data_IF_304963637925
#
_entry.id   IF_304963637925
#
_cell.length_a   1.000
_cell.length_b   1.000
_cell.length_c   1.000
_cell.angle_alpha   90.00
_cell.angle_beta   90.00
_cell.angle_gamma   90.00
#
_symmetry.space_group_name_H-M   'P 1'
#
loop_
_entity.id
_entity.type
_entity.pdbx_description
1 polymer ?
#
# COMPACT_ATOMS: atom_id res chain seq x y z
N UNK A 1 33.74 -44.72 -26.65
CA UNK A 1 33.26 -44.16 -25.49
C UNK A 1 32.59 -42.63 -25.76
N UNK A 2 31.74 -41.85 -25.58
CA UNK A 2 31.30 -40.77 -25.78
C UNK A 2 31.34 -40.16 -24.35
N UNK A 3 31.71 -39.07 -24.28
CA UNK A 3 31.72 -38.16 -22.92
C UNK A 3 31.40 -36.85 -23.39
N UNK A 4 30.18 -36.14 -22.73
CA UNK A 4 29.45 -35.00 -23.30
C UNK A 4 30.26 -33.54 -22.92
N UNK A 5 29.96 -32.47 -24.09
CA UNK A 5 30.25 -31.49 -23.69
C UNK A 5 29.12 -30.62 -22.28
N UNK A 6 30.32 -29.95 -22.01
CA UNK A 6 29.41 -28.57 -20.76
C UNK A 6 29.86 -27.77 -21.38
N UNK A 7 28.95 -26.52 -22.12
CA UNK A 7 29.72 -25.66 -22.62
C UNK A 7 29.42 -24.21 -21.19
N UNK A 8 30.32 -23.44 -20.48
CA UNK A 8 29.96 -23.00 -19.51
C UNK A 8 29.32 -21.72 -20.26
N UNK A 9 28.44 -20.90 -19.68
CA UNK A 9 27.68 -19.56 -20.02
C UNK A 9 28.18 -18.82 -19.12
N UNK A 10 28.58 -17.79 -19.02
CA UNK A 10 28.75 -16.80 -18.32
C UNK A 10 27.56 -16.29 -17.26
N UNK A 11 27.83 -16.55 -16.17
CA UNK A 11 26.78 -16.05 -14.84
C UNK A 11 26.75 -14.76 -14.95
N UNK A 12 26.11 -13.84 -15.32
CA UNK A 12 26.09 -12.62 -15.47
C UNK A 12 25.56 -11.82 -13.81
N UNK A 13 26.46 -11.57 -13.62
CA UNK A 13 26.64 -10.96 -11.70
C UNK A 13 25.79 -9.58 -11.45
N UNK A 14 24.51 -10.25 -11.17
CA UNK A 14 24.01 -8.79 -10.69
C UNK A 14 24.63 -8.36 -9.05
N UNK A 15 25.53 -7.49 -9.58
CA UNK A 15 25.92 -6.54 -8.26
C UNK A 15 24.77 -6.60 -7.35
N UNK A 16 24.37 -6.98 -6.58
CA UNK A 16 23.58 -6.95 -5.25
C UNK A 16 23.90 -5.68 -4.25
N UNK A 17 23.57 -4.51 -4.91
CA UNK A 17 23.87 -3.14 -3.98
C UNK A 17 22.72 -3.44 -2.62
N UNK A 18 23.94 -4.12 -2.04
CA UNK A 18 23.60 -4.32 -0.18
C UNK A 18 23.66 -2.69 0.40
N UNK A 19 22.62 -2.04 0.07
CA UNK A 19 22.24 -0.83 1.42
C UNK A 19 20.75 -1.98 2.67
N UNK A 20 22.52 -1.94 3.47
CA UNK A 20 22.50 -1.92 4.68
C UNK A 20 21.24 -1.36 5.45
N UNK A 21 20.33 -0.87 4.82
CA UNK A 21 19.28 -0.09 5.54
C UNK A 21 18.62 -1.01 6.91
N UNK A 22 19.13 -0.79 7.84
CA UNK A 22 18.29 -1.53 9.15
C UNK A 22 17.38 -1.19 9.07
N UNK A 23 16.06 -2.55 8.56
CA UNK A 23 14.50 -2.33 9.29
C UNK A 23 13.85 -2.47 10.42
N UNK A 24 12.72 -2.24 10.38
CA UNK A 24 12.67 -2.99 11.98
C UNK A 24 12.81 -2.28 13.12
N UNK A 25 13.41 -1.14 13.42
CA UNK A 25 13.92 -0.61 14.40
C UNK A 25 13.49 0.07 15.79
N UNK A 26 13.68 0.49 16.24
CA UNK A 26 12.82 1.35 17.50
C UNK A 26 13.56 2.45 17.87
N UNK A 27 13.22 3.65 18.00
CA UNK A 27 13.56 4.47 18.98
C UNK A 27 13.92 4.85 20.41
N UNK A 28 14.56 5.61 20.93
CA UNK A 28 15.16 5.74 22.72
C UNK A 28 13.87 5.20 23.42
N UNK A 29 12.67 5.06 23.03
CA UNK A 29 11.52 5.07 23.66
C UNK A 29 11.41 3.34 23.56
N UNK A 30 11.57 2.80 22.75
CA UNK A 30 10.92 1.41 22.25
C UNK A 30 10.12 1.60 21.03
N UNK A 31 9.73 3.25 20.55
CA UNK A 31 8.46 3.17 19.73
C UNK A 31 9.22 2.61 18.24
N UNK A 32 7.88 2.51 17.51
CA UNK A 32 8.74 1.95 15.89
C UNK A 32 9.10 3.09 15.24
N UNK A 33 10.65 2.77 14.71
CA UNK A 33 11.31 3.91 13.83
C UNK A 33 11.90 3.72 12.62
N UNK A 34 11.68 4.47 11.72
CA UNK A 34 12.83 4.29 10.22
C UNK A 34 11.46 3.56 9.25
N UNK A 35 12.95 2.67 8.70
CA UNK A 35 11.66 1.76 7.25
C UNK A 35 11.54 0.48 8.13
N UNK A 36 9.81 0.27 7.76
CA UNK A 36 9.49 -0.90 8.53
C UNK A 36 9.03 -1.80 7.48
N UNK A 37 9.10 -3.05 7.52
CA UNK A 37 8.41 -4.54 6.88
C UNK A 37 7.30 -5.23 7.74
N UNK A 38 6.03 -5.22 7.85
CA UNK A 38 5.74 -6.37 8.29
C UNK A 38 5.02 -7.92 7.71
N UNK A 39 5.64 -8.85 7.97
CA UNK A 39 5.64 -10.33 7.45
C UNK A 39 4.59 -10.52 7.77
N UNK A 40 3.98 -11.33 7.29
CA UNK A 40 2.99 -12.57 7.32
C UNK A 40 3.45 -14.30 7.30
N UNK A 41 3.07 -15.27 7.26
CA UNK A 41 3.30 -16.37 7.53
C UNK A 41 4.79 -16.40 7.83
N UNK A 42 5.36 -18.09 7.92
CA UNK A 42 6.20 -18.96 8.30
C UNK A 42 7.84 -18.33 6.61
N UNK A 43 6.73 -18.58 5.63
CA UNK A 43 7.42 -18.04 4.58
C UNK A 43 8.21 -16.52 4.34
N UNK A 44 7.48 -15.98 5.40
CA UNK A 44 8.35 -14.31 5.56
C UNK A 44 7.76 -13.62 4.54
N UNK A 45 6.35 -14.11 3.97
CA UNK A 45 6.17 -12.70 3.24
C UNK A 45 5.50 -11.23 3.26
N UNK A 46 6.02 -10.12 2.73
CA UNK A 46 5.56 -9.37 2.97
C UNK A 46 4.22 -8.32 2.88
N UNK A 47 3.69 -8.46 3.69
CA UNK A 47 2.14 -7.62 3.86
C UNK A 47 1.91 -6.18 3.57
N UNK A 48 3.41 -5.68 4.15
CA UNK A 48 2.96 -4.26 4.31
C UNK A 48 4.41 -3.69 4.39
N UNK A 49 4.73 -2.87 3.95
CA UNK A 49 6.24 -1.61 4.09
C UNK A 49 5.65 -0.21 4.15
N UNK A 50 6.43 0.48 4.86
CA UNK A 50 6.62 1.67 4.97
C UNK A 50 7.55 2.67 5.70
N UNK A 51 7.29 3.65 6.52
CA UNK A 51 8.10 4.51 7.62
C UNK A 51 7.16 4.48 8.63
N UNK A 52 7.96 4.72 9.65
CA UNK A 52 7.55 4.95 11.15
C UNK A 52 8.69 6.17 11.64
N UNK A 53 8.21 7.13 12.75
CA UNK A 53 8.43 8.32 13.25
C UNK A 53 7.96 8.15 14.27
N UNK A 54 8.74 7.22 15.33
CA UNK A 54 8.22 7.70 16.59
C UNK A 54 6.77 6.83 17.47
N UNK A 55 6.84 5.77 16.64
CA UNK A 55 5.80 5.08 16.72
C UNK A 55 4.68 5.82 15.57
N UNK A 56 4.47 6.64 15.13
CA UNK A 56 3.49 7.06 14.25
C UNK A 56 4.05 6.80 12.88
N UNK A 57 3.05 6.38 11.96
CA UNK A 57 3.20 6.18 10.38
C UNK A 57 3.39 7.31 9.72
N UNK A 58 4.35 7.43 8.66
CA UNK A 58 4.80 8.65 7.78
C UNK A 58 5.22 8.47 6.51
N UNK A 59 4.95 9.19 5.60
CA UNK A 59 5.27 9.15 4.28
C UNK A 59 4.53 8.24 3.51
N UNK A 60 5.22 7.26 2.72
CA UNK A 60 4.31 6.54 1.87
C UNK A 60 4.36 4.58 2.35
N UNK A 61 2.94 4.37 2.48
CA UNK A 61 2.85 2.92 2.79
C UNK A 61 2.52 2.38 1.85
N UNK A 62 3.08 0.89 0.80
CA UNK A 62 1.91 -0.39 0.51
C UNK A 62 1.69 -1.10 1.06
N UNK A 63 0.46 -2.09 1.01
CA UNK A 63 -0.01 -2.89 1.30
C UNK A 63 0.24 -4.40 -0.24
N UNK A 64 0.11 -4.97 0.39
CA UNK A 64 -0.03 -6.55 -0.60
C UNK A 64 -0.80 -7.36 -0.42
N UNK A 65 -1.09 -7.87 -1.43
CA UNK A 65 -2.02 -9.14 -1.10
C UNK A 65 -1.32 -10.81 -1.19
N UNK A 66 -1.44 -11.50 -0.44
CA UNK A 66 -0.96 -12.88 -0.57
C UNK A 66 -0.21 -13.21 -1.75
N UNK A 67 -0.35 -12.59 -2.77
CA UNK A 67 0.74 -13.50 -4.10
C UNK A 67 1.56 -12.47 -4.30
N UNK A 68 2.07 -11.35 -3.59
CA UNK A 68 2.77 -9.87 -3.31
C UNK A 68 2.29 -8.82 -3.93
N UNK A 69 1.38 -9.06 -4.92
CA UNK A 69 0.30 -7.94 -5.83
C UNK A 69 0.36 -6.86 -5.00
N UNK A 70 0.49 -5.48 -5.46
CA UNK A 70 -0.08 -4.53 -4.85
C UNK A 70 -1.36 -4.23 -4.15
N UNK A 71 -2.16 -4.18 -3.33
CA UNK A 71 -3.25 -4.47 -2.86
C UNK A 71 -3.81 -2.66 -2.64
N UNK A 72 -2.89 -1.92 -1.88
CA UNK A 72 -2.86 -0.92 -1.33
C UNK A 72 -1.87 0.04 -1.55
N UNK A 73 -1.96 1.37 -1.31
CA UNK A 73 -1.15 2.77 -1.22
C UNK A 73 -1.52 4.02 -0.67
N UNK A 74 -0.66 4.32 0.42
CA UNK A 74 -1.00 5.38 1.00
C UNK A 74 -0.30 6.45 1.47
N UNK A 75 -0.50 7.76 1.25
CA UNK A 75 0.73 8.82 1.41
C UNK A 75 -0.03 9.61 2.60
N UNK A 76 0.39 9.83 3.71
CA UNK A 76 0.14 10.39 4.55
C UNK A 76 0.84 12.09 4.42
N UNK A 77 -0.06 12.98 4.48
CA UNK A 77 0.52 14.72 4.74
C UNK A 77 0.45 14.72 5.79
N UNK A 78 1.56 15.58 6.38
CA UNK A 78 2.11 16.16 7.29
C UNK A 78 1.47 17.19 7.56
N UNK A 79 0.77 17.89 6.84
CA UNK A 79 0.53 19.56 6.77
C UNK A 79 -0.89 19.11 7.21
N UNK A 80 -1.81 18.34 6.76
CA UNK A 80 -3.47 18.67 6.84
C UNK A 80 -3.75 17.17 7.51
N UNK A 81 -3.15 16.36 8.22
CA UNK A 81 -3.52 14.64 8.93
C UNK A 81 -4.16 14.52 7.73
N UNK A 82 -3.88 14.21 6.17
CA UNK A 82 -4.76 13.35 4.89
C UNK A 82 -4.22 12.77 4.79
N UNK A 83 -4.66 11.34 4.04
CA UNK A 83 -3.44 10.20 3.58
C UNK A 83 -4.47 10.13 2.61
N UNK A 84 -3.81 10.29 1.46
CA UNK A 84 -3.89 9.86 0.07
C UNK A 84 -3.94 8.68 -0.41
N UNK A 85 -5.16 7.77 -0.48
CA UNK A 85 -5.36 6.56 -0.71
C UNK A 85 -5.46 6.00 -2.01
N UNK A 86 -4.60 4.88 -2.51
CA UNK A 86 -4.99 4.34 -3.83
C UNK A 86 -5.14 2.81 -3.47
N UNK A 87 -6.47 1.99 -3.99
CA UNK A 87 -6.82 0.52 -3.55
C UNK A 87 -6.85 0.03 -5.27
N UNK A 88 -6.11 -0.89 -5.45
CA UNK A 88 -5.79 -2.04 -6.51
C UNK A 88 -6.52 -3.32 -6.70
N UNK A 89 -6.94 -3.60 -7.20
CA UNK A 89 -7.83 -5.01 -7.33
C UNK A 89 -6.76 -6.30 -7.64
N UNK A 90 -6.69 -7.44 -7.35
CA UNK A 90 -5.59 -8.10 -7.28
C UNK A 90 -4.88 -8.82 -8.63
N UNK A 91 -5.54 -8.24 -9.96
CA UNK A 91 -4.87 -8.01 -10.57
C UNK A 91 -4.56 -6.70 -11.38
N UNK A 92 -3.75 -6.03 -10.15
CA UNK A 92 -3.08 -4.92 -9.97
C UNK A 92 -3.63 -3.82 -10.65
N UNK A 93 -5.03 -3.49 -11.55
CA UNK A 93 -5.69 -2.26 -11.69
C UNK A 93 -5.99 -1.72 -10.74
N UNK A 94 -6.32 -0.20 -11.05
CA UNK A 94 -6.65 0.70 -9.93
C UNK A 94 -7.85 0.11 -9.61
N UNK A 95 -8.48 0.00 -8.38
CA UNK A 95 -9.83 0.10 -7.79
C UNK A 95 -10.60 1.06 -7.29
N UNK A 96 -9.75 1.98 -6.53
CA UNK A 96 -10.39 2.85 -6.20
C UNK A 96 -9.50 4.49 -5.46
N UNK A 97 -9.59 5.28 -5.87
CA UNK A 97 -8.68 6.26 -5.11
C UNK A 97 -9.52 7.16 -4.25
N UNK A 98 -9.15 7.78 -3.33
CA UNK A 98 -9.48 8.71 -2.20
C UNK A 98 -9.24 9.24 -1.78
N UNK A 99 -9.40 9.87 -0.14
CA UNK A 99 -8.90 10.27 0.55
C UNK A 99 -9.45 9.83 2.08
N UNK A 100 -8.50 9.53 3.04
CA UNK A 100 -8.80 9.08 4.55
C UNK A 100 -8.49 10.55 5.35
N UNK A 101 -8.69 10.38 6.58
CA UNK A 101 -7.87 10.70 8.34
C UNK A 101 -7.97 10.11 8.97
N UNK A 102 -6.89 9.77 9.91
CA UNK A 102 -6.40 9.66 11.32
C UNK A 102 -6.73 10.37 12.38
N UNK A 103 -7.12 10.45 13.02
CA UNK A 103 -6.98 10.85 14.20
C UNK A 103 -6.85 10.56 15.46
N UNK A 104 -5.88 10.86 16.09
CA UNK A 104 -5.20 10.23 17.22
C UNK A 104 -5.02 11.15 18.85
N UNK A 105 -6.13 10.28 19.36
CA UNK A 105 -6.48 11.04 21.02
C UNK A 105 -5.93 9.40 21.37
N UNK A 106 -5.46 10.55 23.09
CA UNK A 106 -5.35 9.69 24.38
C UNK A 106 -6.48 8.23 24.44
N UNK A 107 -7.75 9.10 23.83
CA UNK A 107 -8.62 7.51 24.01
C UNK A 107 -8.44 6.56 23.12
N UNK A 108 -8.93 7.29 21.74
CA UNK A 108 -8.73 6.59 20.38
C UNK A 108 -8.24 6.97 19.30
N UNK A 109 -7.44 5.92 18.66
CA UNK A 109 -6.78 5.85 17.10
C UNK A 109 -8.36 5.72 15.97
N UNK A 110 -8.08 6.95 15.62
CA UNK A 110 -9.61 6.43 14.14
C UNK A 110 -9.04 7.30 13.14
N UNK A 111 -9.30 5.92 12.14
CA UNK A 111 -8.87 5.71 10.91
C UNK A 111 -10.57 6.18 9.79
N UNK A 112 -10.34 6.95 9.08
CA UNK A 112 -11.66 6.73 7.98
C UNK A 112 -11.81 7.67 6.88
N UNK A 113 -12.36 7.40 5.90
CA UNK A 113 -12.55 7.62 5.14
C UNK A 113 -13.57 8.66 4.40
N UNK A 114 -13.15 9.95 3.44
CA UNK A 114 -13.88 11.16 3.86
C UNK A 114 -13.69 11.55 2.06
N UNK A 115 -14.71 12.23 1.90
CA UNK A 115 -14.56 13.40 0.59
C UNK A 115 -14.82 12.09 -0.56
N UNK A 116 -15.01 12.40 -2.01
CA UNK A 116 -14.93 11.61 -3.09
C UNK A 116 -13.99 10.26 -2.97
N UNK A 117 -14.46 9.22 -3.47
CA UNK A 117 -13.95 8.04 -4.07
C UNK A 117 -14.52 7.45 -5.34
N UNK A 118 -13.20 7.77 -5.90
CA UNK A 118 -13.79 7.22 -7.13
C UNK A 118 -13.12 6.15 -7.55
N UNK A 119 -13.96 5.15 -7.76
CA UNK A 119 -14.80 3.64 -8.10
C UNK A 119 -14.10 3.02 -9.79
N UNK A 120 -13.52 2.22 -9.52
CA UNK A 120 -12.94 1.32 -10.93
C UNK A 120 -13.48 0.05 -11.17
N UNK A 121 -13.97 -0.45 -12.15
CA UNK A 121 -13.91 -2.01 -12.51
C UNK A 121 -12.79 -2.98 -12.77
N UNK A 122 -13.05 -4.54 -12.35
CA UNK A 122 -11.30 -4.96 -12.81
C UNK A 122 -10.89 -4.49 -14.21
N UNK A 123 -11.37 -4.21 -15.23
CA UNK A 123 -10.58 -3.61 -16.56
C UNK A 123 -10.11 -2.09 -16.24
N UNK A 124 -10.34 -1.67 -14.81
CA UNK A 124 -9.56 -0.25 -14.77
C UNK A 124 -10.90 0.81 -15.59
N UNK A 125 -11.73 0.39 -15.83
CA UNK A 125 -12.79 1.85 -16.12
C UNK A 125 -13.49 2.33 -15.44
N UNK A 126 -13.71 3.94 -15.17
CA UNK A 126 -14.32 4.33 -14.11
C UNK A 126 -15.88 3.93 -14.27
N UNK A 127 -15.77 3.78 -12.89
CA UNK A 127 -17.73 3.37 -12.69
C UNK A 127 -18.70 4.31 -12.04
N UNK A 128 -18.06 4.61 -10.98
CA UNK A 128 -18.79 5.80 -9.80
C UNK A 128 -18.10 6.47 -8.77
N UNK A 129 -18.22 7.92 -8.78
CA UNK A 129 -17.84 7.93 -7.25
C UNK A 129 -18.62 7.85 -6.20
N UNK A 130 -18.22 7.75 -4.66
CA UNK A 130 -18.81 7.31 -4.02
C UNK A 130 -18.75 8.47 -2.60
N UNK A 131 -19.38 8.95 -2.12
CA UNK A 131 -18.85 10.35 -1.22
C UNK A 131 -19.23 10.04 0.56
N UNK A 132 -17.63 10.07 1.04
CA UNK A 132 -17.87 9.54 2.31
C UNK A 132 -17.86 10.88 3.23
N UNK A 133 -18.37 10.59 4.21
CA UNK A 133 -18.24 11.51 5.42
C UNK A 133 -17.86 10.67 6.41
N UNK A 134 -16.79 11.03 7.47
CA UNK A 134 -16.34 10.50 8.35
C UNK A 134 -16.49 8.99 8.27
N UNK A 135 -16.31 8.06 7.27
CA UNK A 135 -16.27 6.77 7.08
C UNK A 135 -17.52 6.30 6.77
N UNK A 136 -18.48 7.63 6.92
CA UNK A 136 -19.81 6.51 5.91
C UNK A 136 -20.08 7.27 4.92
N UNK A 137 -20.80 5.68 3.87
CA UNK A 137 -20.84 6.61 2.59
C UNK A 137 -22.25 6.86 2.29
N UNK A 138 -22.47 8.49 2.15
CA UNK A 138 -23.49 9.16 1.71
C UNK A 138 -23.83 9.62 0.46
N UNK A 139 -23.29 9.45 -0.38
CA UNK A 139 -24.05 9.22 -2.06
C UNK A 139 -23.12 8.22 -2.61
N UNK A 140 -23.78 7.71 -3.81
CA UNK A 140 -22.80 7.21 -4.86
C UNK A 140 -23.63 8.42 -6.01
N UNK A 141 -22.80 9.01 -7.29
CA UNK A 141 -23.02 9.54 -8.46
C UNK A 141 -22.35 8.43 -9.79
N UNK A 142 -22.53 7.85 -10.43
CA UNK A 142 -21.86 7.54 -11.44
C UNK A 142 -22.62 8.40 -12.93
N UNK A 143 -21.64 8.04 -13.62
CA UNK A 143 -22.07 8.07 -15.12
C UNK A 143 -23.57 6.68 -15.30
N UNK A 144 -24.58 6.88 -14.99
CA UNK A 144 -25.56 5.79 -15.55
C UNK A 144 -25.13 6.32 -17.35
N UNK A 145 -24.36 5.63 -17.88
CA UNK A 145 -25.15 5.26 -19.06
C UNK A 145 -26.06 4.99 -19.52
N UNK A 146 -26.72 6.24 -19.89
CA UNK A 146 -27.81 6.35 -20.50
C UNK A 146 -28.29 4.77 -21.39
N UNK A 147 -28.81 4.02 -21.18
CA UNK A 147 -29.18 3.07 -21.95
C UNK A 147 -30.88 3.88 -23.08
N UNK A 148 -30.24 4.62 -23.69
CA UNK A 148 -31.29 4.56 -24.51
C UNK A 148 -31.85 3.38 -25.10
#
# INVERSE_FOLDING_TARGET
MAQQQESSLPRKETKRVFLFFRINKFDEEGRYHGRWKVYFGDDGQVIRNGRFRHGVEVGKWKYYYTDGTRSMKEKYNRHDNTIKVKKYHENGKLARVGQARIIRTPAETRYFWFGEWQVYDQQGQYSHTETYQSGKLISRSGSASAKR
#
